data_IF_244798596065
#
_entry.id   IF_244798596065
#
_cell.length_a   1.000
_cell.length_b   1.000
_cell.length_c   1.000
_cell.angle_alpha   90.00
_cell.angle_beta   90.00
_cell.angle_gamma   90.00
#
_symmetry.space_group_name_H-M   'P 1'
#
loop_
_entity.id
_entity.type
_entity.pdbx_description
1 polymer ?
#
# COMPACT_ATOMS: atom_id res chain seq x y z
N UNK A 1 -17.20 -38.79 -13.81
CA UNK A 1 -15.66 -38.68 -13.67
C UNK A 1 -15.43 -36.83 -13.93
N UNK A 2 -14.89 -36.39 -12.84
CA UNK A 2 -14.51 -35.05 -12.20
C UNK A 2 -13.16 -34.79 -13.23
N UNK A 3 -13.19 -34.46 -13.69
CA UNK A 3 -11.72 -33.43 -14.29
C UNK A 3 -11.36 -32.30 -13.55
N UNK A 4 -10.65 -32.88 -12.53
CA UNK A 4 -9.27 -32.25 -11.60
C UNK A 4 -8.46 -31.25 -12.64
N UNK A 5 -9.46 -30.86 -13.25
CA UNK A 5 -8.50 -28.99 -13.78
C UNK A 5 -7.48 -28.24 -12.73
N UNK A 6 -6.19 -28.74 -12.96
CA UNK A 6 -5.37 -28.21 -12.20
C UNK A 6 -5.76 -26.52 -12.56
N UNK A 7 -5.80 -26.35 -11.42
CA UNK A 7 -5.80 -24.80 -11.01
C UNK A 7 -4.47 -24.03 -11.63
N UNK A 8 -4.41 -23.66 -13.05
CA UNK A 8 -3.42 -22.59 -12.87
C UNK A 8 -2.77 -22.01 -11.98
N UNK A 9 -1.68 -22.10 -11.47
CA UNK A 9 -0.99 -21.50 -10.69
C UNK A 9 -0.80 -19.78 -10.76
N UNK A 10 -1.41 -18.82 -10.46
CA UNK A 10 -1.50 -17.17 -10.46
C UNK A 10 -0.18 -16.84 -10.22
N UNK A 11 0.07 -15.50 -11.02
CA UNK A 11 1.30 -15.01 -10.39
C UNK A 11 0.78 -13.73 -9.59
N UNK A 12 0.97 -13.93 -8.52
CA UNK A 12 0.65 -12.77 -7.05
C UNK A 12 1.19 -11.50 -6.78
N UNK A 13 2.50 -11.74 -7.99
CA UNK A 13 3.86 -10.56 -7.65
C UNK A 13 3.50 -8.97 -7.78
N UNK A 14 2.57 -8.83 -8.00
CA UNK A 14 2.11 -7.47 -7.94
C UNK A 14 1.42 -6.98 -6.43
N UNK A 15 1.56 -7.97 -5.35
CA UNK A 15 0.74 -7.45 -4.33
C UNK A 15 2.28 -7.40 -3.56
N UNK A 16 3.56 -8.19 -3.49
CA UNK A 16 4.37 -8.34 -2.80
C UNK A 16 5.40 -6.51 -3.69
N UNK A 17 5.09 -5.76 -4.71
CA UNK A 17 5.56 -5.26 -5.01
C UNK A 17 4.70 -4.27 -4.74
N UNK A 18 3.38 -3.88 -4.33
CA UNK A 18 2.73 -2.66 -3.55
C UNK A 18 3.00 -2.87 -2.16
N UNK A 19 3.07 -4.35 -1.37
CA UNK A 19 3.66 -3.76 -0.32
C UNK A 19 5.28 -2.90 0.28
N UNK A 20 6.35 -4.05 -1.05
CA UNK A 20 7.71 -2.93 -1.07
C UNK A 20 7.35 -1.38 -0.52
N UNK A 21 6.37 -1.06 -1.99
CA UNK A 21 6.01 0.58 -1.39
C UNK A 21 5.65 0.86 -0.48
N UNK A 22 4.51 0.30 0.45
CA UNK A 22 4.17 0.48 2.11
C UNK A 22 5.36 0.41 2.53
N UNK A 23 5.96 -0.61 2.79
CA UNK A 23 7.05 -1.23 4.08
C UNK A 23 8.16 0.46 3.81
N UNK A 24 8.51 0.88 2.28
CA UNK A 24 9.67 2.30 2.50
C UNK A 24 8.65 3.28 2.79
N UNK A 25 7.55 4.01 2.17
CA UNK A 25 7.33 4.77 2.77
C UNK A 25 6.73 4.94 4.01
N UNK A 26 6.05 3.82 4.68
CA UNK A 26 5.52 4.33 5.95
C UNK A 26 7.06 4.06 7.24
N UNK A 27 7.82 3.11 6.78
CA UNK A 27 9.47 2.90 7.33
C UNK A 27 10.13 4.60 7.38
N UNK A 28 9.77 5.72 6.24
CA UNK A 28 10.36 6.67 6.27
C UNK A 28 9.90 7.69 7.03
N UNK A 29 8.22 7.59 6.62
CA UNK A 29 7.41 8.67 7.13
C UNK A 29 7.81 8.92 8.64
N UNK A 30 7.89 8.46 9.93
CA UNK A 30 8.51 8.83 11.08
C UNK A 30 9.74 9.92 11.02
N UNK A 31 10.26 9.76 9.99
CA UNK A 31 11.57 10.80 9.68
C UNK A 31 11.35 11.79 9.14
N UNK A 32 10.76 11.79 8.26
CA UNK A 32 10.10 12.63 7.60
C UNK A 32 9.02 13.96 8.43
N UNK A 33 8.54 13.33 9.31
CA UNK A 33 7.82 13.93 10.16
C UNK A 33 8.52 14.99 11.05
N UNK A 34 9.69 13.89 11.84
CA UNK A 34 10.57 14.52 12.92
C UNK A 34 11.52 15.34 12.10
N UNK A 35 11.76 15.36 11.04
CA UNK A 35 12.76 16.59 10.37
C UNK A 35 12.00 17.96 10.12
N UNK A 36 11.07 18.07 10.18
CA UNK A 36 9.46 19.52 10.48
C UNK A 36 10.12 20.33 11.42
N UNK A 37 11.07 21.41 11.41
CA UNK A 37 10.94 22.13 12.78
C UNK A 37 9.52 22.82 13.13
N UNK A 38 9.40 22.73 14.73
CA UNK A 38 8.96 23.60 15.20
C UNK A 38 8.09 24.83 13.99
N UNK A 39 6.65 25.02 14.26
CA UNK A 39 6.69 26.63 13.51
C UNK A 39 6.32 26.47 11.74
N UNK A 40 7.42 25.23 11.64
CA UNK A 40 7.15 25.49 9.52
C UNK A 40 6.14 24.64 9.34
N UNK A 41 4.71 25.66 9.55
CA UNK A 41 3.48 25.33 8.89
C UNK A 41 3.48 25.04 7.10
N UNK A 42 4.46 25.07 6.45
CA UNK A 42 4.64 25.44 4.80
C UNK A 42 4.55 24.04 5.18
N UNK A 43 5.72 23.44 5.35
CA UNK A 43 6.81 21.82 5.56
C UNK A 43 5.44 20.74 6.43
N UNK A 44 4.97 21.26 7.46
CA UNK A 44 3.86 20.50 7.93
C UNK A 44 3.16 19.49 7.17
N UNK A 45 1.84 20.95 6.72
CA UNK A 45 1.37 20.92 6.05
C UNK A 45 1.44 19.82 4.53
N UNK A 46 2.17 20.16 3.99
CA UNK A 46 3.54 19.13 2.68
C UNK A 46 3.39 17.82 3.23
N UNK A 47 4.03 17.91 4.66
CA UNK A 47 3.81 16.17 4.92
C UNK A 47 3.15 15.64 5.82
N UNK A 48 1.84 16.39 5.77
CA UNK A 48 0.54 16.13 6.56
C UNK A 48 -0.39 15.46 4.89
N UNK A 49 -0.28 16.30 4.23
CA UNK A 49 -0.73 16.30 2.94
C UNK A 49 -0.34 14.31 2.12
N UNK A 50 1.15 14.23 2.39
CA UNK A 50 1.24 13.08 2.16
C UNK A 50 0.98 11.67 3.25
N UNK A 51 1.13 11.98 4.01
CA UNK A 51 0.28 11.00 5.71
C UNK A 51 -0.65 10.53 5.00
N UNK A 52 -1.77 11.97 4.57
CA UNK A 52 -3.01 10.85 3.86
C UNK A 52 -2.89 10.52 3.04
N UNK A 53 -2.31 11.00 2.13
CA UNK A 53 -2.23 10.02 0.78
C UNK A 53 -2.02 9.01 0.93
N UNK A 54 -0.81 8.23 2.33
CA UNK A 54 -0.44 7.30 2.57
C UNK A 54 -1.51 6.45 3.17
N UNK A 55 -2.19 7.21 4.13
CA UNK A 55 -3.24 6.23 5.25
C UNK A 55 -4.58 5.62 4.46
N UNK A 56 -4.81 6.92 3.14
CA UNK A 56 -5.87 6.58 2.13
C UNK A 56 -5.51 5.50 1.48
N UNK A 57 -4.48 4.88 0.40
CA UNK A 57 -3.69 4.32 0.19
C UNK A 57 -3.92 2.82 0.87
N UNK A 58 -3.40 2.92 2.13
CA UNK A 58 -3.19 1.78 2.60
C UNK A 58 -4.44 1.20 3.25
N UNK A 59 -5.60 2.07 3.15
CA UNK A 59 -6.65 1.99 4.03
C UNK A 59 -7.55 1.40 2.94
N UNK A 60 -7.57 1.96 1.72
CA UNK A 60 -7.97 1.00 0.43
C UNK A 60 -7.17 -0.29 -0.28
N UNK A 61 -6.05 -0.59 0.11
CA UNK A 61 -5.64 -1.80 -0.37
C UNK A 61 -6.27 -2.74 1.02
N UNK A 62 -6.45 -2.89 2.41
CA UNK A 62 -6.94 -3.37 3.14
C UNK A 62 -8.68 -3.77 2.96
N UNK A 63 -9.16 -2.73 2.88
CA UNK A 63 -10.61 -3.10 2.30
C UNK A 63 -10.82 -3.91 1.03
N UNK A 64 -10.03 -3.40 0.22
CA UNK A 64 -10.58 -4.39 -0.90
C UNK A 64 -10.23 -6.14 -0.72
N UNK A 65 -8.84 -6.45 0.51
CA UNK A 65 -8.66 -7.93 0.76
C UNK A 65 -10.08 -8.08 1.58
N UNK A 66 -10.37 -7.03 2.61
CA UNK A 66 -11.53 -7.61 3.55
C UNK A 66 -12.76 -7.46 2.65
N UNK A 67 -13.08 -7.06 1.96
CA UNK A 67 -14.28 -7.07 0.92
C UNK A 67 -14.32 -8.05 0.13
N UNK A 68 -13.52 -8.30 -0.60
CA UNK A 68 -12.85 -9.32 -2.01
C UNK A 68 -12.10 -10.43 -2.06
N UNK A 69 -10.90 -10.03 -1.29
CA UNK A 69 -10.11 -11.59 -1.04
C UNK A 69 -10.48 -12.64 0.00
N UNK A 70 -10.45 -12.17 0.47
CA UNK A 70 -11.00 -12.93 2.23
C UNK A 70 -11.73 -13.93 1.99
N UNK A 71 -13.16 -13.04 1.50
CA UNK A 71 -14.51 -14.09 1.13
C UNK A 71 -14.22 -14.76 0.12
N UNK A 72 -13.58 -14.59 -0.96
CA UNK A 72 -13.04 -15.36 -2.06
C UNK A 72 -12.26 -16.27 -1.61
N UNK A 73 -11.33 -16.54 -0.82
CA UNK A 73 -10.35 -17.32 -0.39
C UNK A 73 -11.22 -18.47 0.58
N UNK A 74 -12.17 -17.85 1.58
CA UNK A 74 -12.59 -18.69 2.46
C UNK A 74 -13.61 -19.61 1.81
N UNK A 75 -14.31 -18.92 0.62
CA UNK A 75 -15.74 -19.70 0.20
C UNK A 75 -14.71 -21.65 -0.47
N UNK A 76 -13.26 -20.85 -0.78
CA UNK A 76 -12.28 -21.94 -1.59
C UNK A 76 -12.36 -23.04 -0.64
N UNK A 77 -11.16 -23.02 0.19
CA UNK A 77 -10.47 -23.54 1.50
C UNK A 77 -10.62 -23.14 2.94
N UNK A 78 -11.84 -23.24 3.04
CA UNK A 78 -12.17 -22.46 4.93
C UNK A 78 -11.55 -23.18 5.94
N UNK A 79 -11.46 -24.40 6.10
CA UNK A 79 -10.71 -24.87 6.99
C UNK A 79 -9.21 -24.23 6.98
N UNK A 80 -8.33 -24.65 6.05
CA UNK A 80 -7.19 -23.70 5.68
C UNK A 80 -7.16 -22.21 6.17
N UNK A 81 -7.99 -21.47 5.80
CA UNK A 81 -8.01 -20.08 5.59
C UNK A 81 -8.43 -19.48 6.66
N UNK A 82 -9.60 -19.92 7.54
CA UNK A 82 -10.30 -19.73 8.70
C UNK A 82 -9.35 -19.12 9.83
N UNK A 83 -8.14 -19.35 10.18
CA UNK A 83 -7.38 -18.94 11.08
C UNK A 83 -6.92 -17.81 10.46
N UNK A 84 -6.15 -18.06 9.47
CA UNK A 84 -5.24 -16.92 8.63
C UNK A 84 -5.90 -15.66 8.76
N UNK A 85 -7.47 -15.53 7.91
CA UNK A 85 -8.33 -14.56 7.88
C UNK A 85 -8.42 -14.06 9.65
N UNK A 86 -8.85 -14.33 10.29
CA UNK A 86 -8.98 -14.25 11.63
C UNK A 86 -7.16 -13.38 12.61
N UNK A 87 -6.32 -14.01 11.79
CA UNK A 87 -5.32 -13.24 11.76
C UNK A 87 -5.09 -12.05 11.09
N UNK A 88 -5.07 -11.70 10.11
CA UNK A 88 -5.35 -10.69 9.28
C UNK A 88 -6.26 -9.62 9.02
N UNK A 89 -7.57 -9.56 9.47
CA UNK A 89 -8.47 -8.68 10.32
C UNK A 89 -8.08 -8.52 11.14
N UNK A 90 -8.17 -8.99 12.62
CA UNK A 90 -6.90 -8.44 13.55
C UNK A 90 -5.88 -7.62 13.39
N UNK A 91 -4.72 -8.13 12.36
CA UNK A 91 -3.60 -7.21 11.90
C UNK A 91 -4.31 -5.93 11.04
N UNK A 92 -5.30 -5.80 10.61
CA UNK A 92 -5.93 -4.67 9.92
C UNK A 92 -6.52 -3.78 11.08
N UNK A 93 -7.20 -4.61 11.73
CA UNK A 93 -7.67 -3.47 13.27
C UNK A 93 -7.09 -2.75 13.62
N UNK A 94 -5.47 -3.39 13.95
CA UNK A 94 -4.49 -2.46 14.72
C UNK A 94 -3.70 -1.34 14.21
N UNK A 95 -3.42 -1.71 12.61
CA UNK A 95 -3.33 -0.60 11.94
C UNK A 95 -4.56 0.49 11.24
N UNK A 96 -5.54 0.04 11.60
CA UNK A 96 -6.45 1.32 10.92
C UNK A 96 -6.61 2.04 12.69
N UNK A 97 -6.65 1.25 13.65
CA UNK A 97 -6.25 2.59 14.81
C UNK A 97 -5.22 3.30 14.65
N UNK A 98 -4.15 2.82 14.27
CA UNK A 98 -2.74 3.27 14.78
C UNK A 98 -3.45 4.75 13.36
N UNK A 99 -3.63 4.53 11.93
CA UNK A 99 -4.14 5.03 11.51
C UNK A 99 -5.02 6.13 11.81
N UNK A 100 -6.11 5.42 12.33
CA UNK A 100 -6.61 6.90 12.91
C UNK A 100 -6.25 7.66 13.70
N UNK A 101 -5.59 7.28 14.84
CA UNK A 101 -5.18 8.32 15.63
C UNK A 101 -4.37 9.15 15.23
N UNK A 102 -3.29 9.08 13.91
CA UNK A 102 -2.62 10.12 13.55
C UNK A 102 -3.38 11.36 11.93
N UNK A 103 -4.62 10.32 11.51
CA UNK A 103 -5.24 11.29 11.14
C UNK A 103 -6.24 12.42 12.09
N UNK A 104 -6.15 11.75 13.25
CA UNK A 104 -7.22 12.88 14.30
C UNK A 104 -6.09 13.88 14.86
N UNK A 105 -4.50 13.64 15.03
CA UNK A 105 -3.60 14.74 15.14
C UNK A 105 -3.09 15.62 14.08
N UNK A 106 -3.32 15.18 13.01
CA UNK A 106 -2.78 15.82 11.77
C UNK A 106 -3.20 17.43 11.39
N UNK A 107 -4.22 17.42 11.37
CA UNK A 107 -5.11 18.86 10.94
C UNK A 107 -4.04 19.59 11.74
N UNK A 108 -4.30 19.21 13.68
CA UNK A 108 -3.46 20.04 14.35
C UNK A 108 -2.31 20.84 14.14
N UNK A 109 -1.87 18.88 13.71
CA UNK A 109 0.08 19.50 13.40
C UNK A 109 0.20 20.47 12.56
N UNK A 110 -0.64 19.98 11.76
CA UNK A 110 -0.83 20.97 9.92
C UNK A 110 -0.59 22.15 10.45
N UNK A 111 -1.53 22.91 11.27
CA UNK A 111 -1.82 23.87 11.36
C UNK A 111 -0.46 24.97 12.34
N UNK A 112 -0.20 24.16 13.14
CA UNK A 112 0.31 24.93 14.37
C UNK A 112 2.00 24.44 14.13
N UNK A 113 2.33 22.99 13.13
CA UNK A 113 3.60 22.18 13.19
C UNK A 113 4.39 22.33 14.75
N UNK A 114 3.41 22.07 16.00
CA UNK A 114 3.97 22.16 17.02
C UNK A 114 5.02 20.79 17.18
N UNK A 115 6.16 20.60 18.02
CA UNK A 115 6.47 19.90 18.44
C UNK A 115 6.06 18.96 19.11
N UNK A 116 5.02 18.99 19.76
CA UNK A 116 4.30 17.95 21.00
C UNK A 116 3.62 16.83 19.68
N UNK A 117 3.49 17.59 18.58
CA UNK A 117 2.36 16.79 17.66
C UNK A 117 3.37 16.10 16.75
N UNK A 118 4.31 16.81 16.60
CA UNK A 118 5.15 16.14 15.25
C UNK A 118 5.65 14.73 16.12
N UNK A 119 6.61 15.18 17.54
CA UNK A 119 6.64 13.62 18.19
C UNK A 119 6.16 12.41 18.39
N UNK A 120 4.88 13.01 18.61
CA UNK A 120 3.46 11.83 19.02
C UNK A 120 3.11 10.99 17.46
N UNK A 121 2.96 12.16 16.15
CA UNK A 121 2.55 11.75 15.21
C UNK A 121 3.92 10.58 14.25
N UNK A 122 5.01 10.68 15.03
CA UNK A 122 6.26 10.32 14.49
C UNK A 122 6.31 9.00 15.36
N UNK A 123 6.38 9.03 16.38
CA UNK A 123 6.00 7.81 17.51
C UNK A 123 5.03 6.49 17.06
N UNK A 124 4.01 7.73 16.42
CA UNK A 124 2.86 6.32 16.10
C UNK A 124 3.39 5.79 14.88
N UNK A 125 3.95 6.51 13.67
CA UNK A 125 4.36 6.18 12.80
C UNK A 125 5.54 4.76 12.51
N UNK A 126 6.12 4.74 13.80
CA UNK A 126 7.06 3.95 13.82
C UNK A 126 6.12 2.37 14.43
N UNK A 127 5.16 2.92 15.29
CA UNK A 127 4.38 1.66 16.12
C UNK A 127 4.12 0.99 14.42
N UNK A 128 2.81 1.86 14.02
CA UNK A 128 2.37 1.45 12.57
C UNK A 128 3.00 1.12 11.65
N UNK A 129 4.50 1.03 11.66
CA UNK A 129 5.47 0.32 10.65
C UNK A 129 5.62 -0.99 11.14
N UNK A 130 5.96 -0.94 12.30
CA UNK A 130 6.19 -2.39 12.77
C UNK A 130 5.27 -3.48 13.03
N UNK A 131 4.02 -3.27 13.12
CA UNK A 131 2.30 -3.67 13.19
C UNK A 131 2.66 -3.85 11.13
N UNK A 132 2.71 -3.01 10.43
CA UNK A 132 2.68 -2.58 8.82
C UNK A 132 3.22 -4.13 8.79
N UNK A 133 4.95 -4.16 8.97
CA UNK A 133 5.93 -4.96 8.33
C UNK A 133 5.27 -6.02 8.71
N UNK A 134 5.09 -6.82 10.06
CA UNK A 134 4.16 -8.30 10.97
C UNK A 134 3.31 -8.16 9.55
N UNK A 135 2.40 -8.02 9.48
CA UNK A 135 1.12 -8.41 8.47
C UNK A 135 1.62 -8.66 7.34
N UNK A 136 2.27 -7.71 6.34
CA UNK A 136 2.61 -7.96 5.44
C UNK A 136 3.82 -9.25 4.93
N UNK A 137 4.29 -8.89 6.02
CA UNK A 137 5.08 -10.31 5.77
C UNK A 137 4.16 -11.96 6.07
N UNK A 138 3.81 -11.48 7.12
CA UNK A 138 2.30 -13.06 7.27
C UNK A 138 1.49 -13.02 6.63
N UNK A 139 0.96 -11.90 5.30
CA UNK A 139 -0.02 -11.98 4.03
C UNK A 139 0.97 -12.54 2.97
N UNK A 140 1.96 -11.89 3.07
CA UNK A 140 3.13 -12.92 2.01
C UNK A 140 3.74 -14.41 2.17
N UNK A 141 3.71 -14.60 3.35
CA UNK A 141 4.36 -16.00 3.52
C UNK A 141 2.83 -16.83 3.34
N UNK A 142 2.05 -16.37 3.91
CA UNK A 142 0.74 -17.54 4.27
C UNK A 142 -0.61 -17.47 3.17
N UNK A 143 -1.00 -16.00 2.93
CA UNK A 143 -1.67 -15.74 2.25
C UNK A 143 -1.89 -15.98 0.86
N UNK A 144 -0.57 -15.11 0.30
CA UNK A 144 -0.26 -15.09 -1.21
C UNK A 144 0.21 -16.55 -1.83
N UNK A 145 0.50 -17.40 -1.28
CA UNK A 145 0.56 -19.05 -1.95
C UNK A 145 -0.73 -20.01 -2.02
N UNK A 146 -1.34 -19.34 -1.19
CA UNK A 146 -2.95 -19.57 -1.23
C UNK A 146 -4.34 -19.26 -2.23
N UNK A 147 -3.44 -17.70 -2.29
CA UNK A 147 -4.39 -17.26 -3.37
C UNK A 147 -3.56 -17.48 -5.04
N UNK A 148 -2.53 -18.08 -5.02
CA UNK A 148 -1.88 -18.33 -6.27
C UNK A 148 -2.24 -19.65 -6.64
N UNK A 149 -3.13 -20.86 -5.30
CA UNK A 149 -3.33 -21.92 -6.12
C UNK A 149 -4.77 -22.19 -6.37
N UNK A 150 -5.47 -20.98 -5.91
CA UNK A 150 -6.88 -21.15 -5.41
C UNK A 150 -7.96 -20.19 -6.27
N UNK A 151 -7.36 -19.04 -6.70
CA UNK A 151 -8.06 -17.80 -7.42
C UNK A 151 -7.73 -17.97 -8.55
N UNK A 152 -8.18 -17.40 -9.82
CA UNK A 152 -8.31 -17.28 -11.02
C UNK A 152 -7.38 -16.19 -11.62
N UNK A 153 -6.85 -15.91 -12.90
CA UNK A 153 -6.23 -14.73 -12.85
C UNK A 153 -7.29 -13.68 -13.05
N UNK A 154 -8.48 -13.73 -13.70
CA UNK A 154 -9.47 -12.71 -13.54
C UNK A 154 -10.05 -12.31 -12.16
N UNK A 155 -10.02 -12.95 -11.67
CA UNK A 155 -10.64 -12.84 -10.23
C UNK A 155 -9.43 -11.92 -9.35
N UNK A 156 -8.15 -12.08 -9.09
CA UNK A 156 -6.67 -11.93 -9.03
C UNK A 156 -6.92 -10.47 -9.69
N UNK A 157 -7.27 -10.07 -10.80
CA UNK A 157 -6.91 -8.63 -11.83
C UNK A 157 -8.33 -7.74 -11.02
N UNK A 158 -9.39 -8.71 -10.58
CA UNK A 158 -10.67 -7.88 -9.82
C UNK A 158 -9.99 -7.53 -8.58
N UNK A 159 -9.89 -8.04 -7.90
CA UNK A 159 -9.25 -7.51 -6.43
C UNK A 159 -8.70 -6.35 -6.62
N UNK A 160 -7.09 -6.41 -7.20
CA UNK A 160 -6.47 -5.42 -7.25
C UNK A 160 -7.42 -3.90 -8.40
N UNK A 161 -8.31 -4.40 -9.59
CA UNK A 161 -9.03 -3.08 -9.98
C UNK A 161 -9.99 -2.42 -8.66
N UNK A 162 -10.73 -3.08 -7.65
CA UNK A 162 -11.13 -2.61 -6.74
C UNK A 162 -10.41 -1.94 -5.90
N UNK A 163 -9.42 -2.34 -5.15
CA UNK A 163 -8.15 -1.94 -4.49
C UNK A 163 -7.77 -0.09 -4.95
N UNK A 164 -7.99 -0.53 -6.37
CA UNK A 164 -7.51 1.09 -7.20
C UNK A 164 -8.58 1.86 -7.15
N UNK A 165 -10.23 1.68 -7.04
CA UNK A 165 -11.06 1.78 -7.71
C UNK A 165 -11.75 3.56 -7.24
N UNK A 166 -11.52 3.51 -5.58
CA UNK A 166 -11.04 4.96 -5.00
C UNK A 166 -9.76 5.40 -4.49
N UNK A 167 -8.95 5.08 -5.81
CA UNK A 167 -7.68 6.05 -6.05
C UNK A 167 -8.18 7.40 -6.80
N UNK A 168 -7.46 8.83 -6.36
CA UNK A 168 -8.00 9.82 -7.26
C UNK A 168 -6.97 9.65 -8.58
N UNK A 169 -7.91 9.89 -9.83
CA UNK A 169 -7.38 9.59 -10.56
C UNK A 169 -5.93 10.27 -10.94
N UNK A 170 -5.54 11.80 -10.21
CA UNK A 170 -4.72 12.44 -9.78
C UNK A 170 -3.11 11.58 -8.68
N UNK A 171 -3.63 10.88 -8.71
CA UNK A 171 -2.64 10.09 -7.78
C UNK A 171 -2.36 8.81 -8.19
N UNK A 172 -2.99 8.45 -9.33
CA UNK A 172 -3.00 6.99 -10.33
C UNK A 172 -1.32 7.21 -10.65
N UNK A 173 -0.81 8.08 -11.07
CA UNK A 173 0.74 8.25 -12.02
C UNK A 173 1.97 7.91 -10.72
N UNK A 174 1.39 8.96 -9.94
CA UNK A 174 2.00 8.88 -8.56
C UNK A 174 2.35 7.51 -7.34
N UNK A 175 1.58 6.73 -7.66
CA UNK A 175 1.28 5.70 -6.87
C UNK A 175 1.96 4.21 -7.65
N UNK A 176 2.02 4.45 -9.30
CA UNK A 176 2.58 3.56 -9.85
C UNK A 176 3.75 3.92 -9.63
N UNK A 177 4.41 5.01 -10.12
CA UNK A 177 5.82 5.25 -9.89
C UNK A 177 6.32 4.91 -8.53
N UNK A 178 5.46 5.00 -7.47
CA UNK A 178 5.77 4.46 -6.14
C UNK A 178 6.43 3.07 -6.19
N UNK A 179 5.48 2.39 -6.48
CA UNK A 179 5.51 0.71 -6.93
C UNK A 179 6.63 0.89 -7.76
N UNK A 180 6.89 1.13 -8.72
CA UNK A 180 8.07 0.86 -9.78
C UNK A 180 9.59 1.23 -9.12
N UNK A 181 9.36 2.18 -8.21
CA UNK A 181 10.71 2.77 -7.93
C UNK A 181 12.00 1.31 -7.03
N UNK A 182 10.68 0.56 -6.32
CA UNK A 182 11.61 -1.16 -6.29
C UNK A 182 10.91 -2.23 -6.91
N UNK A 183 10.04 -2.35 -7.55
CA UNK A 183 9.47 -3.43 -8.34
C UNK A 183 10.54 -3.86 -9.45
N UNK A 184 10.12 -4.88 -9.38
CA UNK A 184 11.15 -5.98 -10.44
C UNK A 184 10.32 -5.14 -11.56
N UNK A 185 11.31 -4.88 -12.87
CA UNK A 185 10.64 -4.07 -14.43
C UNK A 185 10.06 -5.44 -14.90
N UNK A 186 9.93 -6.84 -14.82
CA UNK A 186 8.88 -7.84 -15.41
C UNK A 186 7.87 -7.71 -14.33
N UNK A 187 7.53 -7.47 -13.43
CA UNK A 187 6.37 -7.87 -12.68
C UNK A 187 5.56 -6.29 -13.33
N UNK A 188 6.16 -5.17 -13.28
CA UNK A 188 5.67 -3.81 -13.55
C UNK A 188 5.31 -4.22 -15.03
N UNK A 189 5.68 -4.63 -15.59
CA UNK A 189 5.33 -4.66 -17.52
C UNK A 189 4.50 -5.84 -17.03
N UNK A 190 3.95 -6.57 -16.32
CA UNK A 190 3.02 -8.02 -15.84
C UNK A 190 1.57 -6.49 -15.78
N UNK A 191 1.62 -5.71 -14.07
CA UNK A 191 1.20 -4.73 -14.01
C UNK A 191 0.27 -4.03 -15.04
N UNK A 192 1.40 -3.51 -16.35
CA UNK A 192 0.73 -2.83 -16.90
C UNK A 192 0.20 -3.72 -18.40
N UNK A 193 -0.14 -4.69 -18.63
CA UNK A 193 -0.16 -5.57 -19.42
C UNK A 193 -1.59 -5.77 -20.25
N UNK A 194 -2.52 -5.13 -19.74
CA UNK A 194 -3.77 -4.78 -20.13
C UNK A 194 -4.05 -3.46 -21.14
N UNK A 195 -2.78 -2.68 -20.53
CA UNK A 195 -2.77 -1.35 -20.99
C UNK A 195 -2.47 -1.01 -22.41
N UNK A 196 -3.05 -0.50 -23.12
CA UNK A 196 -2.75 -0.40 -24.78
C UNK A 196 -1.01 0.00 -25.09
N UNK A 197 -0.79 -0.50 -26.15
CA UNK A 197 0.22 -0.75 -26.56
C UNK A 197 1.25 0.76 -26.71
N UNK A 198 0.69 2.01 -26.97
CA UNK A 198 1.42 2.96 -26.53
C UNK A 198 1.66 3.56 -24.95
N UNK A 199 0.58 3.11 -24.37
CA UNK A 199 0.41 3.70 -23.20
C UNK A 199 1.33 2.51 -22.00
N UNK A 200 1.55 1.72 -22.42
CA UNK A 200 2.57 0.50 -21.73
C UNK A 200 4.19 0.92 -21.86
N UNK A 201 4.66 1.95 -22.78
CA UNK A 201 5.41 2.50 -23.03
C UNK A 201 5.70 4.07 -22.61
N UNK A 202 4.77 4.86 -22.31
CA UNK A 202 4.48 6.13 -21.66
C UNK A 202 4.76 6.28 -20.30
N UNK A 203 3.25 5.14 -19.82
CA UNK A 203 3.15 5.30 -18.37
C UNK A 203 4.59 5.21 -17.23
N UNK A 204 5.27 4.01 -17.57
CA UNK A 204 6.30 3.95 -16.76
C UNK A 204 7.24 5.14 -16.43
N UNK A 205 7.29 6.04 -17.78
CA UNK A 205 8.48 7.23 -17.88
C UNK A 205 7.79 8.19 -17.18
N UNK A 206 6.53 8.43 -17.30
CA UNK A 206 5.38 9.69 -16.75
C UNK A 206 5.73 9.36 -15.36
N UNK A 207 5.19 8.22 -14.98
CA UNK A 207 5.04 7.88 -13.16
C UNK A 207 6.44 7.70 -12.65
N UNK A 208 7.28 7.41 -13.39
CA UNK A 208 9.00 7.83 -12.48
C UNK A 208 9.57 9.02 -12.65
N UNK A 209 8.88 10.05 -13.31
CA UNK A 209 8.81 11.22 -13.48
C UNK A 209 8.45 12.02 -12.51
N UNK A 210 7.02 11.50 -12.11
CA UNK A 210 6.30 11.86 -11.59
C UNK A 210 5.89 11.67 -9.52
N UNK A 211 6.80 10.26 -9.54
CA UNK A 211 7.64 9.96 -8.28
C UNK A 211 8.59 10.76 -7.91
N UNK A 212 9.80 10.69 -8.66
CA UNK A 212 10.93 11.73 -8.67
C UNK A 212 10.78 13.11 -7.91
N UNK A 213 9.41 13.92 -8.77
CA UNK A 213 9.20 15.07 -8.40
C UNK A 213 8.25 15.45 -6.92
N UNK A 214 7.93 13.90 -6.11
CA UNK A 214 7.19 13.92 -5.14
C UNK A 214 8.31 13.43 -4.14
N UNK A 215 8.88 12.44 -4.36
CA UNK A 215 10.16 12.33 -3.43
C UNK A 215 10.58 13.76 -3.05
N UNK A 216 11.66 14.24 -4.06
CA UNK A 216 12.06 15.65 -3.51
C UNK A 216 11.56 16.63 -2.65
N UNK A 217 10.32 16.59 -3.13
CA UNK A 217 9.81 17.38 -2.29
C UNK A 217 9.22 16.31 -0.77
N UNK A 218 9.12 15.53 -0.48
CA UNK A 218 8.85 14.66 0.06
C UNK A 218 9.90 13.99 1.40
N UNK A 219 11.09 13.14 0.80
CA UNK A 219 12.35 13.14 1.06
C UNK A 219 13.78 14.47 0.65
N UNK A 220 13.46 15.28 0.15
CA UNK A 220 14.75 16.06 0.06
C UNK A 220 15.67 14.86 -1.01
N UNK A 221 14.98 13.97 -1.26
CA UNK A 221 15.96 12.92 -2.74
C UNK A 221 15.20 12.46 -3.56
N UNK A 222 15.32 12.57 -4.92
CA UNK A 222 14.94 11.52 -5.59
C UNK A 222 14.56 9.66 -5.94
N UNK A 223 15.29 9.18 -4.66
CA UNK A 223 16.08 8.34 -4.48
C UNK A 223 15.76 7.91 -3.25
N UNK A 224 14.68 7.84 -2.08
CA UNK A 224 14.41 7.89 -0.72
C UNK A 224 14.81 6.58 -0.41
#
# INVERSE_FOLDING_TARGET
>A
MSTHQSAEVIDTSDMPAVHTFFRREFRLAGGVVRAVRPGDVGRARTVAAHLDYLGRSLHHHHTAEDELAWPLLLARVPGELAPMVRLMESQHERVDALLTEIAGLRPRWAGAASAGDRDRIAGLLDTLYANLAEHLDAEEERLLPIAARTLTGDEWAAIGRHARSRTRRSEELLTLGMIQHDADPAVLARMLSTAPAPLRRLLPWLARRAFRRYALRIHGTARP
#
